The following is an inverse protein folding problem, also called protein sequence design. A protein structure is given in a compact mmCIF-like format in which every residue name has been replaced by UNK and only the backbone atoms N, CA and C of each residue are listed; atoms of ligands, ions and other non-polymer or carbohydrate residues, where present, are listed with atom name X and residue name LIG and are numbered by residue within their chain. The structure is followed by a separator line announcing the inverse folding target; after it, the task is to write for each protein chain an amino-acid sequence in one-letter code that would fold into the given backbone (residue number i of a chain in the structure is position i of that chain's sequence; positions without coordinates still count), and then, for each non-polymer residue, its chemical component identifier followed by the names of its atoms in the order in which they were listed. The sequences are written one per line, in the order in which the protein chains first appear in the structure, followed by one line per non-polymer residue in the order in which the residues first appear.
data_IF_581672849679
#
_entry.id   IF_581672849679
#
_cell.length_a   1.000
_cell.length_b   1.000
_cell.length_c   1.000
_cell.angle_alpha   90.00
_cell.angle_beta   90.00
_cell.angle_gamma   90.00
#
_symmetry.space_group_name_H-M   'P 1'
#
loop_
_entity.id
_entity.type
_entity.pdbx_description
1 polymer ?
#
# COMPACT_ATOMS: atom_id res chain seq x y z
N UNK A 1 -34.42 -37.28 -49.08
CA UNK A 1 -33.87 -37.25 -49.92
C UNK A 1 -32.78 -35.88 -50.17
N UNK A 2 -31.96 -36.35 -49.99
CA UNK A 2 -30.66 -35.82 -50.36
C UNK A 2 -29.87 -34.29 -51.06
N UNK A 3 -29.52 -33.84 -50.11
CA UNK A 3 -28.10 -32.84 -50.71
C UNK A 3 -28.38 -31.13 -51.56
N UNK A 4 -27.60 -30.48 -50.88
CA UNK A 4 -26.96 -29.48 -51.28
C UNK A 4 -26.02 -29.67 -52.43
N UNK A 5 -25.05 -28.52 -53.09
CA UNK A 5 -24.28 -27.88 -53.10
C UNK A 5 -24.57 -26.86 -53.91
N UNK A 6 -24.13 -25.72 -53.05
CA UNK A 6 -23.09 -24.53 -53.08
C UNK A 6 -22.26 -23.67 -54.07
N UNK A 7 -22.26 -22.98 -54.05
CA UNK A 7 -20.54 -21.58 -53.74
C UNK A 7 -21.07 -21.02 -54.99
N UNK A 8 -21.05 -19.94 -55.15
CA UNK A 8 -20.38 -18.63 -55.74
C UNK A 8 -19.46 -17.79 -54.96
N UNK A 9 -18.21 -17.82 -56.52
CA UNK A 9 -16.79 -17.78 -56.28
C UNK A 9 -16.79 -15.93 -56.75
N UNK A 10 -16.26 -15.35 -55.46
CA UNK A 10 -14.84 -14.23 -56.31
C UNK A 10 -15.15 -12.93 -57.28
N UNK A 11 -14.99 -11.57 -57.07
CA UNK A 11 -14.05 -10.71 -57.61
C UNK A 11 -13.43 -9.72 -57.11
N UNK A 12 -12.10 -9.62 -57.50
CA UNK A 12 -11.03 -8.45 -56.64
C UNK A 12 -11.31 -7.15 -57.10
N UNK A 13 -10.38 -6.14 -56.20
CA UNK A 13 -10.79 -4.81 -56.14
C UNK A 13 -10.60 -3.80 -56.98
N UNK A 14 -10.76 -2.88 -56.81
CA UNK A 14 -9.88 -1.67 -56.78
C UNK A 14 -9.38 -0.63 -55.92
N UNK A 15 -7.92 -0.52 -55.66
CA UNK A 15 -7.44 0.77 -54.81
C UNK A 15 -7.55 1.68 -54.88
N UNK A 16 -8.09 2.81 -54.01
CA UNK A 16 -7.56 3.96 -54.09
C UNK A 16 -7.38 4.25 -52.41
N UNK A 17 -6.43 4.55 -52.00
CA UNK A 17 -5.60 5.11 -50.57
C UNK A 17 -6.44 6.56 -50.05
N UNK A 18 -6.99 5.80 -48.86
CA UNK A 18 -7.31 6.54 -47.47
C UNK A 18 -7.17 6.25 -46.30
N UNK A 19 -6.40 6.17 -45.39
CA UNK A 19 -6.03 6.47 -44.37
C UNK A 19 -6.37 5.47 -43.36
N UNK A 20 -5.85 4.69 -43.10
CA UNK A 20 -5.50 4.01 -41.63
C UNK A 20 -6.02 4.47 -40.48
N UNK A 21 -7.40 4.53 -40.13
CA UNK A 21 -7.33 4.58 -38.45
C UNK A 21 -7.71 3.53 -37.71
N UNK A 22 -7.37 2.68 -37.01
CA UNK A 22 -7.85 1.59 -36.04
C UNK A 22 -7.43 2.52 -34.58
N UNK A 23 -9.23 2.57 -34.22
CA UNK A 23 -9.34 3.02 -32.95
C UNK A 23 -9.13 1.77 -32.49
N UNK A 24 -7.77 1.41 -31.49
CA UNK A 24 -7.89 0.07 -30.95
C UNK A 24 -8.13 1.13 -29.42
N UNK A 25 -8.62 1.71 -28.72
CA UNK A 25 -8.98 2.11 -27.33
C UNK A 25 -8.36 0.94 -26.34
N UNK A 26 -7.56 0.25 -25.80
CA UNK A 26 -7.35 -0.70 -25.32
C UNK A 26 -6.97 0.08 -24.37
N UNK A 27 -7.56 0.65 -22.96
CA UNK A 27 -7.41 1.56 -21.75
C UNK A 27 -6.05 0.85 -21.23
N UNK A 28 -4.70 1.89 -21.31
CA UNK A 28 -3.40 2.19 -20.01
C UNK A 28 -4.20 2.04 -18.44
N UNK A 29 -4.18 0.73 -17.92
CA UNK A 29 -4.46 0.74 -16.82
C UNK A 29 -2.94 1.34 -15.88
N UNK A 30 -3.41 2.65 -16.21
CA UNK A 30 -1.77 3.11 -15.09
C UNK A 30 -2.34 2.47 -13.80
N UNK A 31 -1.54 1.38 -13.14
CA UNK A 31 -1.15 1.38 -12.04
C UNK A 31 -0.79 2.40 -11.17
N UNK A 32 -1.89 2.95 -10.47
CA UNK A 32 -1.46 3.86 -9.23
C UNK A 32 -0.30 3.27 -8.24
N UNK A 33 0.70 3.50 -8.53
CA UNK A 33 1.75 3.36 -7.40
C UNK A 33 1.60 3.95 -5.73
N UNK A 34 0.95 3.41 -4.84
CA UNK A 34 1.02 3.80 -3.65
C UNK A 34 2.17 4.25 -2.71
N UNK A 35 2.38 5.03 -3.72
CA UNK A 35 3.75 6.22 -2.95
C UNK A 35 3.75 6.29 -1.73
N UNK A 36 5.29 5.33 -1.10
CA UNK A 36 5.80 4.86 -0.02
C UNK A 36 5.80 5.92 0.52
N UNK A 37 5.44 6.40 2.20
CA UNK A 37 5.31 7.32 2.81
C UNK A 37 7.48 7.78 2.88
N UNK A 38 6.94 9.54 2.60
CA UNK A 38 8.53 10.14 2.71
C UNK A 38 9.00 9.55 4.12
N UNK A 39 10.46 9.37 3.93
CA UNK A 39 11.32 9.27 4.81
C UNK A 39 11.52 10.13 5.98
N UNK A 40 11.61 10.37 7.07
CA UNK A 40 11.62 10.97 8.32
C UNK A 40 13.13 11.46 7.60
N UNK A 41 13.21 13.54 8.02
CA UNK A 41 14.62 14.19 8.17
C UNK A 41 15.05 14.12 9.58
N UNK A 42 14.24 13.81 10.20
CA UNK A 42 15.33 13.99 11.65
C UNK A 42 14.69 12.13 12.70
N UNK A 43 16.43 12.28 12.73
CA UNK A 43 16.27 10.59 13.71
C UNK A 43 15.88 10.65 15.00
N UNK A 44 14.55 9.38 14.91
CA UNK A 44 13.99 9.80 15.91
C UNK A 44 14.73 9.13 17.74
N UNK A 45 16.25 9.05 17.22
CA UNK A 45 16.72 8.52 18.89
C UNK A 45 17.87 9.22 18.64
N UNK A 46 18.75 9.89 18.05
CA UNK A 46 19.92 10.54 18.13
C UNK A 46 19.29 12.25 18.45
N UNK A 47 18.30 12.57 17.01
CA UNK A 47 17.60 14.00 16.87
C UNK A 47 18.67 14.44 16.29
N UNK A 48 19.74 13.83 15.75
CA UNK A 48 20.21 14.64 14.48
C UNK A 48 19.52 14.41 12.71
N UNK A 49 19.80 15.11 11.49
CA UNK A 49 19.70 15.13 10.53
C UNK A 49 19.65 13.08 10.44
N UNK A 50 18.56 12.56 9.31
CA UNK A 50 18.36 11.44 8.93
C UNK A 50 19.10 10.94 7.95
N UNK A 51 19.95 9.93 7.58
CA UNK A 51 20.53 9.58 6.29
C UNK A 51 20.08 8.98 5.69
N UNK A 52 19.44 8.90 4.87
CA UNK A 52 18.49 8.39 3.89
C UNK A 52 19.15 6.43 3.64
N UNK A 53 20.41 6.14 3.60
CA UNK A 53 20.47 5.09 3.57
C UNK A 53 20.45 4.40 4.54
N UNK A 54 20.18 5.07 5.40
CA UNK A 54 20.28 3.75 6.95
C UNK A 54 18.75 3.91 7.44
N UNK A 55 18.35 2.97 7.07
CA UNK A 55 17.27 2.74 7.48
C UNK A 55 16.48 1.67 8.08
N UNK A 56 15.20 1.62 8.82
CA UNK A 56 14.54 -0.05 9.05
C UNK A 56 12.86 0.25 9.15
N UNK A 57 12.78 -1.24 8.84
CA UNK A 57 11.23 -1.22 8.31
C UNK A 57 10.31 -1.44 9.76
N UNK A 58 9.45 -0.84 9.69
CA UNK A 58 8.48 -0.94 11.53
C UNK A 58 7.23 -1.40 10.71
N UNK A 59 6.85 -2.57 11.48
CA UNK A 59 5.63 -3.04 10.98
C UNK A 59 4.71 -3.88 12.23
N UNK A 60 3.66 -3.37 12.66
CA UNK A 60 2.65 -4.02 13.56
C UNK A 60 0.93 -4.36 13.51
N UNK A 61 0.82 -5.10 13.07
CA UNK A 61 -0.52 -5.99 13.16
C UNK A 61 -1.43 -6.17 14.63
N UNK A 62 -2.34 -5.52 14.44
CA UNK A 62 -3.86 -5.87 15.29
C UNK A 62 -5.12 -6.21 15.00
N UNK A 63 -5.84 -6.71 16.17
CA UNK A 63 -7.27 -6.80 15.69
C UNK A 63 -7.61 -5.50 15.48
N UNK A 64 -9.12 -5.50 14.80
CA UNK A 64 -10.16 -4.30 14.69
C UNK A 64 -11.42 -5.28 14.91
N UNK A 65 -12.23 -5.09 15.54
CA UNK A 65 -13.89 -4.89 15.63
C UNK A 65 -14.87 -5.17 14.26
N UNK A 66 -14.51 -4.82 13.74
CA UNK A 66 -15.28 -4.68 12.12
C UNK A 66 -14.19 -4.01 10.89
N UNK A 67 -15.12 -4.05 9.85
CA UNK A 67 -14.68 -3.85 8.55
C UNK A 67 -14.12 -2.31 8.29
N UNK A 68 -15.53 -1.64 9.44
CA UNK A 68 -15.38 0.03 9.20
C UNK A 68 -14.11 0.37 10.14
N UNK A 69 -13.37 -0.11 11.04
CA UNK A 69 -12.52 0.24 12.14
C UNK A 69 -11.36 -0.08 10.52
N UNK A 70 -11.29 -1.54 10.11
CA UNK A 70 -10.18 -1.89 9.46
C UNK A 70 -10.14 -0.40 7.98
N UNK A 71 -11.38 0.11 7.70
CA UNK A 71 -11.00 0.50 6.10
C UNK A 71 -10.81 2.31 6.88
N UNK A 72 -11.37 2.83 8.12
CA UNK A 72 -10.60 3.66 8.72
C UNK A 72 -9.24 3.99 9.19
N UNK A 73 -8.45 2.70 9.46
CA UNK A 73 -7.27 2.74 9.67
C UNK A 73 -6.51 2.83 8.26
N UNK A 74 -7.16 1.76 7.03
CA UNK A 74 -6.20 2.07 5.95
C UNK A 74 -6.58 3.69 4.47
N UNK A 75 -7.35 4.33 5.16
CA UNK A 75 -7.68 5.73 4.90
C UNK A 75 -6.53 6.28 5.26
N UNK A 76 -6.61 6.36 6.89
CA UNK A 76 -5.41 7.00 7.49
C UNK A 76 -4.41 6.05 8.75
N UNK A 77 -3.72 5.74 7.85
CA UNK A 77 -2.50 4.96 9.07
C UNK A 77 -1.97 5.67 10.25
N UNK A 78 -1.75 6.60 9.70
CA UNK A 78 -0.65 7.67 10.70
C UNK A 78 -1.55 8.33 11.83
N UNK A 79 -2.48 8.41 11.45
CA UNK A 79 -3.24 8.93 12.19
C UNK A 79 -4.08 8.46 13.75
N UNK A 80 -3.65 6.56 13.53
CA UNK A 80 -3.95 5.39 14.54
C UNK A 80 -3.13 5.11 15.09
N UNK A 81 -1.55 5.29 14.72
CA UNK A 81 -0.56 4.54 15.35
C UNK A 81 -0.52 4.39 16.75
N UNK A 82 -1.11 5.62 17.47
CA UNK A 82 -0.92 5.81 18.77
C UNK A 82 -1.89 4.22 19.64
N UNK A 83 -2.98 4.88 19.05
CA UNK A 83 -4.11 4.06 19.40
C UNK A 83 -3.64 1.98 19.12
N UNK A 84 -2.71 1.52 18.03
CA UNK A 84 -1.79 0.36 17.62
C UNK A 84 -1.32 -0.03 18.44
N UNK A 85 -0.26 1.03 19.31
CA UNK A 85 0.52 1.08 20.17
C UNK A 85 0.16 0.57 21.71
N UNK A 86 -0.89 1.62 21.89
CA UNK A 86 -1.94 1.25 22.73
C UNK A 86 -2.86 0.26 22.82
N UNK A 87 -2.65 -1.00 21.97
CA UNK A 87 -3.76 -2.12 21.73
C UNK A 87 -3.73 -3.35 23.00
N UNK A 88 -4.55 -3.49 23.63
CA UNK A 88 -4.74 -4.03 24.56
C UNK A 88 -5.72 -5.57 23.81
N UNK A 89 -4.82 -6.60 24.35
CA UNK A 89 -5.62 -8.14 23.63
C UNK A 89 -6.83 -8.19 23.57
N UNK A 90 -7.87 -8.62 22.60
CA UNK A 90 -9.18 -8.62 22.74
C UNK A 90 -9.56 -7.01 22.24
N UNK A 91 -9.35 -5.90 22.65
CA UNK A 91 -9.95 -4.96 22.45
C UNK A 91 -9.46 -4.32 21.38
N UNK A 92 -10.29 -3.86 20.82
CA UNK A 92 -9.93 -3.05 19.29
C UNK A 92 -9.30 -1.77 19.37
N UNK A 93 -8.52 -1.63 18.51
CA UNK A 93 -7.87 0.42 19.48
C UNK A 93 -8.22 0.96 18.82
N UNK A 94 -9.38 1.18 17.76
CA UNK A 94 -9.83 2.48 17.31
C UNK A 94 -11.64 2.38 18.04
N UNK A 95 -11.75 1.80 18.58
CA UNK A 95 -13.37 1.25 19.27
C UNK A 95 -13.37 1.14 20.38
N UNK A 96 -12.47 0.74 20.95
CA UNK A 96 -12.43 -0.31 22.69
C UNK A 96 -13.29 -1.04 22.47
N UNK A 97 -14.10 -1.23 21.88
CA UNK A 97 -14.73 -2.88 21.73
C UNK A 97 -13.99 -4.40 21.58
N UNK A 98 -14.91 -5.38 21.53
CA UNK A 98 -13.91 -6.56 21.62
C UNK A 98 -13.60 -6.54 20.23
N UNK A 99 -12.05 -7.17 19.58
CA UNK A 99 -12.16 -7.15 18.91
C UNK A 99 -12.25 -8.81 18.01
N UNK A 100 -12.23 -8.75 16.50
CA UNK A 100 -12.64 -10.05 15.65
C UNK A 100 -10.92 -10.30 15.56
N UNK A 101 -10.59 -11.29 15.97
CA UNK A 101 -9.01 -12.08 15.19
C UNK A 101 -8.81 -12.31 13.50
N UNK A 102 -10.09 -12.32 13.34
CA UNK A 102 -10.15 -12.49 11.78
C UNK A 102 -10.37 -11.10 10.93
N UNK A 103 -9.93 -10.05 11.67
CA UNK A 103 -9.95 -8.75 11.17
C UNK A 103 -8.76 -7.56 11.54
N UNK A 104 -7.84 -7.85 10.89
CA UNK A 104 -6.50 -7.45 11.45
C UNK A 104 -5.84 -6.37 10.49
N UNK A 105 -5.53 -5.04 10.71
CA UNK A 105 -4.93 -4.29 10.31
C UNK A 105 -3.19 -4.36 10.75
N UNK A 106 -2.30 -3.30 10.17
CA UNK A 106 -1.03 -3.48 9.63
C UNK A 106 -0.40 -2.29 9.69
N UNK A 107 0.03 -1.49 10.56
CA UNK A 107 0.70 -0.73 10.24
C UNK A 107 2.10 -0.66 10.08
N UNK A 108 2.53 0.16 8.73
CA UNK A 108 4.33 -0.11 8.60
C UNK A 108 4.97 0.79 8.39
N UNK A 109 5.91 1.32 8.42
CA UNK A 109 6.88 2.40 7.84
C UNK A 109 8.33 2.40 7.90
N UNK A 110 8.51 2.76 6.42
CA UNK A 110 9.97 2.75 6.47
C UNK A 110 10.69 4.10 7.74
N UNK A 111 11.82 3.80 8.28
CA UNK A 111 12.75 5.08 9.01
C UNK A 111 13.94 5.12 8.74
N UNK A 112 14.08 6.02 8.64
CA UNK A 112 15.43 6.54 8.18
C UNK A 112 16.37 7.06 9.78
N UNK A 113 17.33 6.69 10.08
CA UNK A 113 18.71 6.96 11.02
C UNK A 113 19.92 7.77 11.00
N UNK A 114 20.35 8.48 11.94
CA UNK A 114 21.56 9.21 11.36
C UNK A 114 22.88 8.32 11.32
N UNK A 115 22.53 7.47 12.04
CA UNK A 115 23.82 6.34 12.19
C UNK A 115 23.18 5.03 12.19
N UNK A 116 24.09 3.80 12.34
CA UNK A 116 24.12 2.39 12.78
C UNK A 116 23.62 2.21 14.32
N UNK A 117 24.23 2.91 15.20
CA UNK A 117 23.90 2.66 16.32
C UNK A 117 22.62 2.72 16.91
N UNK A 118 22.12 3.90 16.39
CA UNK A 118 20.69 4.59 16.34
C UNK A 118 19.42 3.63 16.12
N UNK A 119 19.96 3.17 14.58
CA UNK A 119 18.71 2.33 13.96
C UNK A 119 19.27 1.09 15.01
N UNK A 120 20.30 0.03 15.41
CA UNK A 120 20.24 -0.59 16.55
C UNK A 120 19.43 -0.51 17.36
N UNK A 121 19.57 0.44 17.64
CA UNK A 121 18.67 0.91 19.49
C UNK A 121 17.06 0.71 18.85
N UNK A 122 16.76 1.43 17.79
CA UNK A 122 15.30 1.31 17.55
C UNK A 122 14.84 -0.32 17.44
N UNK A 123 16.09 -0.33 16.61
CA UNK A 123 15.40 -2.08 16.32
C UNK A 123 15.15 -3.27 17.11
N UNK A 124 15.99 -2.64 18.51
CA UNK A 124 15.97 -3.27 19.27
C UNK A 124 14.66 -3.24 20.11
N UNK A 125 13.93 -1.81 20.11
CA UNK A 125 12.50 -2.22 20.69
C UNK A 125 11.65 -0.80 19.92
N UNK A 126 11.53 -0.81 18.65
CA UNK A 126 10.61 -0.26 17.98
C UNK A 126 9.19 0.47 18.25
N UNK A 127 8.61 -0.40 19.42
CA UNK A 127 7.28 0.40 19.80
C UNK A 127 7.48 1.65 20.59
N UNK A 128 8.83 1.67 21.52
CA UNK A 128 9.37 3.09 22.09
C UNK A 128 9.75 3.89 21.42
N UNK A 129 10.10 3.86 19.87
CA UNK A 129 10.51 4.87 19.54
C UNK A 129 10.06 5.14 17.99
N UNK A 130 8.94 4.78 17.86
CA UNK A 130 7.94 5.02 16.43
C UNK A 130 7.27 6.12 16.51
N UNK A 131 6.85 6.59 17.50
CA UNK A 131 6.27 8.19 17.88
C UNK A 131 7.18 9.31 17.82
N UNK A 132 8.12 9.21 17.96
CA UNK A 132 8.97 10.16 17.21
C UNK A 132 9.18 10.32 16.06
N UNK A 133 9.00 9.58 15.02
CA UNK A 133 9.41 9.75 13.63
C UNK A 133 8.13 10.56 12.90
N UNK A 134 6.84 10.60 13.79
CA UNK A 134 5.62 11.16 12.90
C UNK A 134 5.80 12.62 12.57
N UNK A 135 7.58 13.32 12.68
CA UNK A 135 7.94 14.53 12.03
C UNK A 135 7.54 14.78 10.51
#
# INVERSE_FOLDING_TARGET
MNSYPSATSYHPPPIMKHILTLIAAFSLLAGFSTAAEPLNTVCPISGKPANPAITSNYSKTVAVCCDRCKAQFTAAPKGYLSNILAAVAGQCPLSKKKSDSSKTVTYSRQVAFADAASKAAFDAAPDKHIKEVRQ
#
